data_IF_899470160083
#
_entry.id   IF_899470160083
#
_cell.length_a   1.000
_cell.length_b   1.000
_cell.length_c   1.000
_cell.angle_alpha   90.00
_cell.angle_beta   90.00
_cell.angle_gamma   90.00
#
_symmetry.space_group_name_H-M   'P 1'
#
loop_
_entity.id
_entity.type
_entity.pdbx_description
1 polymer ?
#
# COMPACT_ATOMS: atom_id res chain seq x y z
N UNK A 1 28.50 -10.40 35.14
CA UNK A 1 27.24 -9.92 34.84
C UNK A 1 26.68 -9.01 33.84
N UNK A 2 27.66 -8.14 33.29
CA UNK A 2 27.43 -7.60 32.08
C UNK A 2 27.75 -8.10 30.81
N UNK A 3 28.53 -9.47 30.68
CA UNK A 3 28.69 -9.84 29.60
C UNK A 3 27.53 -11.14 29.36
N UNK A 4 26.72 -11.55 30.27
CA UNK A 4 25.58 -12.32 30.35
C UNK A 4 24.30 -11.24 29.50
N UNK A 5 24.17 -10.21 29.82
CA UNK A 5 23.36 -9.21 29.14
C UNK A 5 23.79 -8.52 27.71
N UNK A 6 25.15 -8.17 27.39
CA UNK A 6 25.87 -7.68 26.17
C UNK A 6 25.59 -9.14 24.99
N UNK A 7 25.26 -10.72 25.37
CA UNK A 7 25.39 -11.71 24.51
C UNK A 7 24.00 -11.84 24.42
N UNK A 8 22.93 -11.43 25.48
CA UNK A 8 21.79 -11.31 25.00
C UNK A 8 21.00 -10.79 24.28
N UNK A 9 21.48 -9.01 24.67
CA UNK A 9 21.32 -8.23 23.46
C UNK A 9 21.61 -8.28 22.17
N UNK A 10 22.57 -8.75 21.56
CA UNK A 10 23.48 -9.28 20.32
C UNK A 10 22.98 -10.47 20.09
N UNK A 11 22.38 -11.46 20.44
CA UNK A 11 21.39 -12.48 20.17
C UNK A 11 20.18 -12.02 19.69
N UNK A 12 19.40 -11.33 20.53
CA UNK A 12 18.15 -10.58 20.28
C UNK A 12 18.06 -9.82 18.76
N UNK A 13 19.20 -9.05 18.99
CA UNK A 13 19.49 -8.29 17.36
C UNK A 13 19.95 -8.86 16.31
N UNK A 14 20.47 -9.69 16.30
CA UNK A 14 20.78 -11.63 15.30
C UNK A 14 18.99 -11.58 14.72
N UNK A 15 18.98 -12.25 16.04
CA UNK A 15 17.26 -12.92 15.98
C UNK A 15 16.51 -11.81 15.07
N UNK A 16 16.29 -10.69 15.39
CA UNK A 16 15.31 -9.56 14.97
C UNK A 16 16.14 -9.03 13.70
N UNK A 17 17.07 -9.42 13.48
CA UNK A 17 17.55 -8.68 11.95
C UNK A 17 17.44 -9.95 11.01
N UNK A 18 17.94 -11.19 11.68
CA UNK A 18 17.21 -12.33 11.00
C UNK A 18 15.59 -12.91 10.53
N UNK A 19 15.14 -12.57 11.15
CA UNK A 19 13.59 -12.22 11.09
C UNK A 19 13.20 -11.37 10.04
N UNK A 20 13.66 -10.17 10.03
CA UNK A 20 13.65 -8.84 8.80
C UNK A 20 14.32 -9.43 7.59
N UNK A 21 15.01 -10.26 7.51
CA UNK A 21 15.93 -11.13 6.12
C UNK A 21 14.94 -11.43 5.37
N UNK A 22 14.30 -11.12 4.01
CA UNK A 22 13.49 -11.72 2.80
C UNK A 22 13.40 -12.89 3.10
N UNK A 23 12.36 -13.62 3.24
CA UNK A 23 12.43 -15.08 2.86
C UNK A 23 12.66 -15.54 1.47
N UNK A 24 11.83 -15.04 0.75
CA UNK A 24 12.15 -14.90 -0.72
C UNK A 24 11.89 -12.90 -1.29
N UNK A 25 13.10 -12.98 -2.08
CA UNK A 25 13.04 -11.81 -2.25
C UNK A 25 12.16 -11.39 -3.29
N UNK A 26 11.78 -10.78 -3.15
CA UNK A 26 10.67 -10.11 -4.79
C UNK A 26 11.49 -8.87 -5.17
N UNK A 27 11.84 -8.80 -6.18
CA UNK A 27 12.30 -7.87 -6.85
C UNK A 27 11.30 -6.68 -7.10
N UNK A 28 10.05 -7.07 -7.28
CA UNK A 28 8.87 -6.32 -7.48
C UNK A 28 8.01 -5.25 -6.14
N UNK A 29 8.18 -5.70 -5.11
CA UNK A 29 7.90 -5.34 -3.92
C UNK A 29 8.42 -4.53 -3.47
N UNK A 30 9.72 -4.91 -3.62
CA UNK A 30 11.31 -3.56 -3.38
C UNK A 30 11.12 -3.00 -4.42
N UNK A 31 10.67 -2.55 -5.54
CA UNK A 31 10.75 -1.64 -6.11
C UNK A 31 9.98 -1.02 -6.35
N UNK A 32 8.52 -1.33 -6.40
CA UNK A 32 7.31 -0.88 -5.68
C UNK A 32 7.24 -0.03 -4.61
N UNK A 33 7.85 -0.66 -3.42
CA UNK A 33 8.06 0.25 -2.39
C UNK A 33 9.42 1.67 -2.61
N UNK A 34 10.64 1.33 -2.66
CA UNK A 34 11.07 2.34 -3.39
C UNK A 34 10.83 3.42 -4.08
N UNK A 35 10.23 2.88 -4.91
CA UNK A 35 9.73 4.15 -5.96
C UNK A 35 8.38 4.73 -5.52
N UNK A 36 7.71 4.29 -4.62
CA UNK A 36 6.87 4.76 -3.77
C UNK A 36 7.13 5.74 -2.80
N UNK A 37 8.04 5.66 -1.80
CA UNK A 37 8.94 6.50 -1.30
C UNK A 37 9.64 7.54 -1.96
N UNK A 38 10.82 6.82 -2.62
CA UNK A 38 11.63 7.81 -3.80
C UNK A 38 10.37 9.48 -4.68
N UNK A 39 9.16 8.72 -4.86
CA UNK A 39 8.15 9.79 -5.51
C UNK A 39 8.01 10.87 -4.68
N UNK A 40 7.36 9.94 -2.99
CA UNK A 40 6.69 11.01 -1.96
C UNK A 40 8.17 11.84 -1.35
N UNK A 41 9.03 11.25 -1.27
CA UNK A 41 10.12 12.75 -0.96
C UNK A 41 10.54 13.11 -1.59
N UNK A 42 10.44 12.88 -2.89
CA UNK A 42 11.01 14.18 -4.31
C UNK A 42 9.87 14.98 -4.31
N UNK A 43 8.59 14.52 -3.89
CA UNK A 43 7.02 15.50 -3.80
C UNK A 43 7.26 16.42 -2.74
N UNK A 44 7.66 16.43 -1.46
CA UNK A 44 8.07 16.71 -0.66
C UNK A 44 8.57 17.75 -0.54
N UNK A 45 9.72 17.30 -1.03
CA UNK A 45 11.09 18.45 -1.71
C UNK A 45 10.79 19.43 -2.51
N UNK A 46 10.05 19.22 -3.52
CA UNK A 46 9.50 19.90 -4.42
C UNK A 46 8.29 20.79 -4.62
N UNK A 47 7.81 20.61 -3.36
CA UNK A 47 6.17 21.13 -2.81
C UNK A 47 6.80 22.24 -1.78
N UNK A 48 8.24 21.88 -0.85
CA UNK A 48 8.54 22.20 -0.11
C UNK A 48 8.04 22.20 1.30
N UNK A 49 7.37 21.14 1.45
CA UNK A 49 6.71 20.45 2.57
C UNK A 49 7.38 19.98 3.69
N UNK A 50 7.20 20.49 5.07
CA UNK A 50 7.76 19.59 6.22
C UNK A 50 7.52 18.59 5.75
N UNK A 51 7.85 17.64 7.01
CA UNK A 51 7.74 16.19 7.33
C UNK A 51 6.50 16.28 8.72
N UNK A 52 5.37 16.11 8.33
CA UNK A 52 4.34 15.65 9.58
C UNK A 52 4.13 14.31 10.01
N UNK A 53 2.59 14.48 10.48
CA UNK A 53 1.72 12.98 10.61
C UNK A 53 1.12 12.65 9.05
N UNK A 54 1.06 13.36 8.50
CA UNK A 54 0.85 12.82 6.97
C UNK A 54 1.91 12.30 6.64
N UNK A 55 3.37 12.49 6.83
CA UNK A 55 4.51 11.56 6.16
C UNK A 55 5.09 10.02 6.81
N UNK A 56 4.60 10.26 8.19
CA UNK A 56 4.59 8.97 9.05
C UNK A 56 3.63 8.51 8.79
N UNK A 57 2.15 8.87 8.53
CA UNK A 57 1.08 7.43 8.04
C UNK A 57 1.65 6.93 6.83
N UNK A 58 1.72 7.79 6.08
CA UNK A 58 2.46 7.11 4.86
C UNK A 58 3.55 6.03 4.90
N UNK A 59 4.77 6.46 5.55
CA UNK A 59 6.26 5.40 6.10
C UNK A 59 5.27 4.20 6.50
N UNK A 60 4.26 4.42 7.51
CA UNK A 60 3.88 3.13 8.55
C UNK A 60 3.37 1.57 7.42
N UNK A 61 2.31 3.29 6.75
CA UNK A 61 1.49 2.14 5.56
C UNK A 61 2.51 1.45 4.63
N UNK A 62 3.56 2.44 4.34
CA UNK A 62 4.60 1.58 3.16
C UNK A 62 5.15 0.46 3.80
N UNK A 63 5.99 0.88 4.89
CA UNK A 63 6.78 -0.07 5.99
C UNK A 63 5.64 -1.62 6.08
N UNK A 64 4.50 -1.02 7.02
CA UNK A 64 4.16 -2.76 6.93
C UNK A 64 3.50 -3.67 5.66
N UNK A 65 2.71 -2.62 4.65
CA UNK A 65 3.29 -3.60 3.21
C UNK A 65 4.18 -4.30 3.09
N UNK A 66 6.04 -3.60 2.98
CA UNK A 66 6.81 -4.26 2.94
C UNK A 66 7.07 -5.12 3.75
N UNK A 67 6.81 -5.16 5.35
CA UNK A 67 7.48 -5.85 6.12
C UNK A 67 6.42 -7.46 5.65
N UNK A 68 4.94 -7.58 5.56
CA UNK A 68 4.20 -8.47 5.61
C UNK A 68 4.35 -8.94 4.19
N UNK A 69 5.23 -8.57 3.23
CA UNK A 69 5.86 -9.27 1.59
C UNK A 69 6.64 -10.06 1.56
N UNK A 70 7.80 -8.97 2.39
CA UNK A 70 9.46 -9.56 2.17
C UNK A 70 10.05 -10.42 2.93
N UNK A 71 9.53 -10.24 4.62
CA UNK A 71 10.42 -10.59 5.75
C UNK A 71 9.89 -12.05 6.13
N UNK A 72 9.82 -12.48 6.75
CA UNK A 72 9.71 -13.86 7.57
C UNK A 72 8.26 -14.19 7.86
N UNK A 73 7.42 -12.52 7.88
CA UNK A 73 5.64 -12.77 7.84
C UNK A 73 5.26 -13.50 6.51
N UNK A 74 6.01 -13.63 5.26
CA UNK A 74 5.73 -14.12 4.15
C UNK A 74 5.81 -15.75 4.49
N UNK A 75 6.78 -15.88 4.88
CA UNK A 75 7.03 -17.16 4.95
C UNK A 75 6.25 -18.19 6.02
N UNK A 76 5.34 -17.30 6.85
CA UNK A 76 4.71 -18.07 8.06
C UNK A 76 3.11 -18.36 7.82
N UNK A 77 2.93 -17.02 6.96
CA UNK A 77 1.86 -16.76 6.02
C UNK A 77 1.54 -17.80 4.99
N UNK A 78 2.49 -18.67 4.93
CA UNK A 78 2.52 -19.40 4.08
C UNK A 78 1.66 -21.11 4.50
N UNK A 79 2.48 -21.46 5.71
CA UNK A 79 2.18 -22.62 6.07
C UNK A 79 0.99 -22.45 7.54
N UNK A 80 1.05 -21.26 7.83
CA UNK A 80 -0.35 -21.09 9.13
C UNK A 80 -0.97 -19.86 8.14
N UNK A 81 -1.92 -20.61 9.11
CA UNK A 81 -3.92 -19.70 8.31
C UNK A 81 -3.59 -18.26 9.21
N UNK A 82 -3.51 -18.65 10.26
CA UNK A 82 -3.83 -17.21 11.15
C UNK A 82 -2.52 -16.26 10.85
N UNK A 83 -1.24 -16.73 10.22
CA UNK A 83 -0.63 -15.45 9.83
C UNK A 83 -1.25 -15.10 8.44
N UNK A 84 -1.43 -16.08 7.59
CA UNK A 84 -1.71 -15.70 6.16
C UNK A 84 -3.14 -14.68 6.25
N UNK A 85 -3.98 -15.07 7.63
CA UNK A 85 -4.77 -14.01 6.98
C UNK A 85 -5.02 -12.87 7.91
N UNK A 86 -3.67 -12.69 9.12
CA UNK A 86 -2.95 -11.21 9.41
C UNK A 86 -2.23 -10.12 8.48
N UNK A 87 -1.40 -11.47 7.52
CA UNK A 87 -1.20 -10.75 5.99
C UNK A 87 -1.67 -10.13 5.30
N UNK A 88 -3.18 -10.33 4.93
CA UNK A 88 -4.06 -10.08 4.46
C UNK A 88 -4.57 -9.15 5.02
N UNK A 89 -4.86 -9.10 6.43
CA UNK A 89 -5.79 -7.91 7.21
C UNK A 89 -4.77 -7.06 7.43
N UNK A 90 -3.20 -7.01 7.19
CA UNK A 90 -2.00 -5.70 7.19
C UNK A 90 -2.02 -5.18 5.36
N UNK A 91 -2.18 -6.19 4.84
CA UNK A 91 -2.27 -5.54 3.05
C UNK A 91 -3.56 -4.79 2.62
N UNK A 92 -4.58 -5.75 3.10
CA UNK A 92 -5.96 -5.20 2.51
C UNK A 92 -6.69 -3.71 3.57
N UNK A 93 -6.29 -3.74 4.44
CA UNK A 93 -7.04 -3.13 5.63
C UNK A 93 -5.52 -1.88 5.98
N UNK A 94 -5.05 -2.36 7.29
CA UNK A 94 -3.71 -1.58 7.63
C UNK A 94 -2.86 -0.55 6.93
N UNK A 95 -2.52 -1.17 5.85
CA UNK A 95 -1.60 -0.56 4.86
C UNK A 95 -2.07 0.24 3.94
N UNK A 96 -3.02 0.10 3.43
CA UNK A 96 -3.92 0.95 2.55
C UNK A 96 -4.61 2.13 3.30
N UNK A 97 -5.18 1.69 4.62
CA UNK A 97 -5.67 3.12 5.22
C UNK A 97 -4.48 3.96 5.98
N UNK A 98 -3.54 3.30 5.87
CA UNK A 98 -2.36 4.53 6.37
C UNK A 98 -1.94 5.24 5.39
N UNK A 99 -1.66 4.45 4.32
CA UNK A 99 -1.43 5.47 2.97
C UNK A 99 -2.78 6.20 2.45
N UNK A 100 -3.49 5.86 2.52
CA UNK A 100 -4.75 6.61 2.18
C UNK A 100 -4.96 8.07 3.12
N UNK A 101 -4.51 7.55 4.65
CA UNK A 101 -5.00 8.88 5.35
C UNK A 101 -3.86 9.75 5.47
N UNK A 102 -2.75 9.65 5.14
CA UNK A 102 -1.65 10.05 4.73
C UNK A 102 -2.07 11.20 3.32
N UNK A 103 -3.14 11.47 2.90
CA UNK A 103 -3.66 12.28 1.43
C UNK A 103 -2.55 12.24 0.22
N UNK A 104 -1.67 11.04 0.16
CA UNK A 104 -0.48 11.14 -0.50
C UNK A 104 -0.53 11.56 -2.27
N UNK A 105 -1.74 11.56 -2.92
CA UNK A 105 -2.05 12.08 -3.65
C UNK A 105 -1.11 12.96 -4.68
N UNK A 106 -0.90 14.28 -4.16
CA UNK A 106 -0.45 15.48 -3.95
C UNK A 106 0.83 15.78 -4.14
N UNK A 107 1.02 15.05 -3.53
CA UNK A 107 3.05 14.81 -3.02
C UNK A 107 3.31 13.34 -3.99
N UNK A 108 2.36 12.51 -4.18
CA UNK A 108 3.16 11.71 -5.04
C UNK A 108 3.39 12.13 -6.65
N UNK A 109 2.00 12.99 -6.85
CA UNK A 109 2.00 13.44 -7.94
C UNK A 109 3.19 14.81 -8.50
N UNK A 110 3.36 15.41 -7.06
CA UNK A 110 4.12 16.42 -7.41
C UNK A 110 5.85 15.91 -7.55
N UNK A 111 5.88 14.79 -6.59
CA UNK A 111 7.08 13.52 -7.17
C UNK A 111 7.14 12.92 -8.53
N UNK A 112 6.30 13.10 -9.86
CA UNK A 112 6.54 12.73 -10.61
C UNK A 112 7.14 13.97 -11.93
N UNK A 113 8.03 12.81 -12.76
CA UNK A 113 8.58 13.96 -13.62
C UNK A 113 7.97 14.75 -14.70
N UNK A 114 7.70 16.13 -14.82
CA UNK A 114 6.41 16.48 -15.71
C UNK A 114 5.94 16.02 -17.32
N UNK A 115 7.36 14.89 -18.01
CA UNK A 115 6.90 14.26 -19.08
C UNK A 115 5.77 13.43 -18.72
N UNK A 116 6.16 12.96 -17.37
CA UNK A 116 4.90 11.47 -17.26
C UNK A 116 3.91 11.91 -16.97
N UNK A 117 3.45 13.02 -16.10
CA UNK A 117 2.09 13.54 -16.04
C UNK A 117 1.48 14.46 -17.07
N UNK A 118 2.48 14.54 -18.28
CA UNK A 118 1.65 14.91 -19.43
C UNK A 118 1.54 13.81 -20.52
N UNK A 119 2.19 13.00 -20.31
CA UNK A 119 1.59 11.50 -21.14
C UNK A 119 0.69 10.72 -20.10
N UNK A 120 0.49 10.62 -19.00
CA UNK A 120 -0.88 10.30 -18.35
C UNK A 120 -2.02 11.68 -18.44
N UNK A 121 -1.69 12.50 -18.77
CA UNK A 121 -3.23 13.34 -18.88
C UNK A 121 -3.52 13.01 -20.21
N UNK A 122 -2.47 13.07 -21.42
CA UNK A 122 -3.03 13.08 -22.56
C UNK A 122 -3.45 11.25 -22.68
N UNK A 123 -3.23 10.41 -22.47
CA UNK A 123 -3.15 9.22 -22.70
C UNK A 123 -5.11 9.28 -21.65
N UNK A 124 -5.10 10.05 -20.40
CA UNK A 124 -6.68 10.22 -20.04
C UNK A 124 -7.48 10.21 -21.20
N UNK A 125 -7.29 11.83 -21.78
CA UNK A 125 -7.88 12.51 -22.60
C UNK A 125 -8.06 11.73 -23.83
N UNK A 126 -7.12 11.08 -24.37
CA UNK A 126 -7.26 10.36 -25.99
C UNK A 126 -8.04 8.86 -25.81
N UNK A 127 -8.11 8.33 -24.79
CA UNK A 127 -8.23 6.73 -24.63
C UNK A 127 -9.31 6.62 -23.72
N UNK A 128 -10.44 7.26 -23.92
CA UNK A 128 -11.52 7.11 -22.80
C UNK A 128 -12.14 5.71 -22.31
N UNK A 129 -11.88 4.43 -23.18
CA UNK A 129 -11.56 3.32 -23.03
C UNK A 129 -10.65 3.00 -22.01
N UNK A 130 -9.09 3.55 -21.75
CA UNK A 130 -8.48 2.61 -20.64
C UNK A 130 -9.27 3.48 -19.28
N UNK A 131 -9.74 5.42 -19.42
CA UNK A 131 -10.28 5.80 -18.24
C UNK A 131 -11.72 5.18 -17.53
N UNK A 132 -12.99 4.50 -18.17
CA UNK A 132 -13.93 4.25 -17.64
C UNK A 132 -14.15 3.06 -16.96
N UNK A 133 -12.93 2.10 -16.91
CA UNK A 133 -13.09 1.01 -16.67
C UNK A 133 -12.25 1.28 -14.90
N UNK A 134 -11.70 2.34 -15.04
CA UNK A 134 -11.27 2.61 -13.84
C UNK A 134 -11.91 3.48 -12.79
N UNK A 135 -12.92 4.39 -13.65
CA UNK A 135 -13.51 4.91 -12.55
C UNK A 135 -14.84 4.19 -12.37
N UNK A 136 -15.15 3.38 -12.89
CA UNK A 136 -16.56 2.01 -12.76
C UNK A 136 -15.85 1.77 -11.79
N UNK A 137 -14.85 0.97 -11.19
CA UNK A 137 -13.83 0.18 -10.34
C UNK A 137 -13.93 1.40 -8.96
N UNK A 138 -13.51 2.61 -9.56
CA UNK A 138 -14.01 3.62 -8.50
C UNK A 138 -14.98 3.93 -7.87
N UNK A 139 -15.96 3.59 -8.49
CA UNK A 139 -17.51 4.20 -7.74
C UNK A 139 -17.47 3.61 -6.69
N UNK A 140 -18.11 4.30 -5.60
CA UNK A 140 -18.23 3.76 -4.19
C UNK A 140 -19.13 2.09 -3.60
N UNK A 141 -20.02 2.06 -5.02
CA UNK A 141 -20.71 0.71 -4.57
C UNK A 141 -19.83 -0.49 -5.26
N UNK A 142 -19.46 -0.29 -6.45
CA UNK A 142 -18.55 -1.19 -7.05
C UNK A 142 -16.99 -1.47 -6.15
N UNK A 143 -16.36 -0.40 -5.85
CA UNK A 143 -14.96 -0.20 -5.09
C UNK A 143 -15.49 -1.09 -3.55
N UNK A 144 -16.32 -0.75 -3.22
CA UNK A 144 -17.14 -1.75 -1.55
C UNK A 144 -17.42 -2.90 -1.75
N UNK A 145 -17.99 -3.28 -3.09
CA UNK A 145 -18.82 -4.62 -3.59
C UNK A 145 -17.04 -5.67 -3.76
N UNK A 146 -15.94 -4.87 -4.65
CA UNK A 146 -15.08 -5.54 -4.80
C UNK A 146 -14.10 -5.88 -3.48
N UNK A 147 -13.97 -4.85 -2.39
CA UNK A 147 -13.16 -5.32 -1.35
C UNK A 147 -14.02 -6.23 -0.62
N UNK A 148 -14.85 -6.36 -0.62
CA UNK A 148 -15.68 -7.34 0.15
C UNK A 148 -15.60 -8.81 -1.24
N UNK A 149 -15.66 -8.73 -1.97
CA UNK A 149 -15.92 -9.59 -2.91
C UNK A 149 -14.24 -10.52 -3.51
N UNK A 150 -13.22 -9.77 -3.47
CA UNK A 150 -12.02 -10.22 -3.54
C UNK A 150 -11.36 -10.98 -2.27
N UNK A 151 -11.39 -10.56 -1.18
CA UNK A 151 -11.48 -11.47 0.40
C UNK A 151 -12.26 -13.15 0.06
N UNK A 152 -13.40 -12.84 -0.23
CA UNK A 152 -14.88 -13.99 -0.49
C UNK A 152 -13.87 -15.71 -1.53
N UNK A 153 -13.18 -14.52 -2.78
CA UNK A 153 -12.54 -15.30 -3.52
C UNK A 153 -11.51 -16.11 -3.30
N UNK A 154 -10.90 -15.25 -2.64
CA UNK A 154 -9.67 -15.93 -2.51
C UNK A 154 -9.30 -16.46 -1.22
N UNK A 155 -10.91 -17.04 -0.55
CA UNK A 155 -10.88 -17.58 0.47
C UNK A 155 -11.98 -18.53 0.04
N UNK A 156 -12.04 -19.05 -1.09
CA UNK A 156 -13.16 -20.27 -1.63
C UNK A 156 -11.67 -21.46 -1.36
N UNK A 157 -12.32 -22.53 -0.55
CA UNK A 157 -11.03 -23.43 -0.13
C UNK A 157 -9.98 -23.77 -1.46
N UNK A 158 -10.72 -24.46 -2.61
CA UNK A 158 -9.83 -24.60 -3.76
C UNK A 158 -9.03 -23.48 -4.53
N UNK A 159 -9.41 -22.44 -4.79
CA UNK A 159 -8.99 -21.73 -4.94
C UNK A 159 -7.50 -21.03 -4.25
N UNK A 160 -7.87 -20.85 -2.79
CA UNK A 160 -7.04 -20.81 -1.62
C UNK A 160 -6.28 -21.57 -1.74
N UNK A 161 -6.22 -23.00 -1.68
CA UNK A 161 -5.54 -24.05 -1.54
C UNK A 161 -4.05 -24.18 -2.82
N UNK A 162 -4.81 -23.83 -4.19
CA UNK A 162 -3.90 -23.37 -5.59
C UNK A 162 -3.04 -22.30 -5.42
N UNK A 163 -3.82 -21.44 -4.69
CA UNK A 163 -2.79 -20.00 -4.42
C UNK A 163 -1.49 -20.64 -3.33
N UNK A 164 -1.93 -20.87 -2.19
CA UNK A 164 -0.73 -21.55 -1.81
C UNK A 164 0.08 -22.38 -2.27
N UNK A 165 0.12 -23.41 -3.17
CA UNK A 165 0.72 -23.95 -3.63
C UNK A 165 1.48 -23.61 -4.33
N UNK A 166 1.11 -22.62 -5.75
CA UNK A 166 2.18 -22.01 -6.60
C UNK A 166 2.46 -20.55 -6.33
N UNK A 167 3.69 -20.04 -6.23
CA UNK A 167 4.26 -18.84 -6.38
C UNK A 167 3.47 -17.57 -6.93
N UNK A 168 3.30 -17.76 -8.61
CA UNK A 168 2.17 -17.02 -9.13
C UNK A 168 1.00 -16.83 -8.86
N UNK A 169 0.36 -17.44 -8.15
CA UNK A 169 -1.03 -17.36 -7.52
C UNK A 169 -1.20 -16.88 -6.01
N UNK A 170 -0.23 -17.36 -5.35
CA UNK A 170 0.04 -16.56 -4.49
C UNK A 170 0.35 -14.94 -4.15
N UNK A 171 1.42 -14.65 -5.38
CA UNK A 171 1.75 -13.58 -5.74
C UNK A 171 0.46 -12.80 -5.88
N UNK A 172 -0.32 -13.14 -6.73
CA UNK A 172 -1.37 -12.41 -7.65
C UNK A 172 -2.58 -12.14 -6.71
N UNK A 173 -2.42 -13.12 -5.54
CA UNK A 173 -3.68 -12.74 -4.52
C UNK A 173 -2.88 -11.70 -3.51
N UNK A 174 -1.78 -11.80 -3.08
CA UNK A 174 -0.76 -10.81 -2.04
C UNK A 174 -1.26 -9.36 -2.90
N UNK A 175 -0.63 -9.11 -4.25
CA UNK A 175 -0.82 -8.09 -5.04
C UNK A 175 -1.80 -7.29 -5.29
N UNK A 176 -3.09 -8.96 -5.18
CA UNK A 176 -5.18 -8.25 -5.22
C UNK A 176 -5.54 -7.69 -4.50
N UNK A 177 -4.91 -8.18 -3.26
CA UNK A 177 -5.18 -7.48 -1.62
C UNK A 177 -5.20 -6.40 -1.56
N UNK A 178 -3.64 -5.73 -1.59
CA UNK A 178 -2.87 -4.55 -1.37
C UNK A 178 -3.61 -3.41 -2.47
N UNK A 179 -3.28 -4.00 -3.67
CA UNK A 179 -3.88 -3.07 -4.99
C UNK A 179 -5.57 -3.23 -4.32
N UNK A 180 -6.77 -3.81 -4.22
CA UNK A 180 -7.47 -3.72 -4.00
C UNK A 180 -8.48 -2.63 -2.80
N UNK A 181 -7.37 -3.44 -1.50
CA UNK A 181 -7.49 -2.67 -0.41
C UNK A 181 -7.17 -0.93 -0.46
N UNK A 182 -6.31 -0.74 -1.68
CA UNK A 182 -5.70 0.64 -1.97
C UNK A 182 -7.07 1.66 -2.62
N UNK A 183 -7.35 1.33 -3.64
CA UNK A 183 -8.74 1.34 -4.17
C UNK A 183 -9.17 1.60 -3.06
N UNK A 184 -10.14 0.83 -2.48
CA UNK A 184 -11.23 1.12 -1.51
C UNK A 184 -10.78 2.37 -0.30
N UNK A 185 -9.53 2.61 0.40
CA UNK A 185 -9.56 3.26 0.89
C UNK A 185 -9.06 4.55 -0.01
N UNK A 186 -8.89 4.63 -0.50
CA UNK A 186 -7.87 5.58 -1.70
C UNK A 186 -9.71 6.13 -2.09
N UNK A 187 -10.88 5.59 -2.60
CA UNK A 187 -11.78 6.22 -3.11
C UNK A 187 -12.95 6.84 -1.68
N UNK A 188 -12.74 5.54 -0.23
CA UNK A 188 -12.95 6.55 0.87
C UNK A 188 -12.48 8.19 1.08
N UNK A 189 -11.45 8.12 1.56
CA UNK A 189 -10.13 9.34 1.58
C UNK A 189 -10.19 10.22 0.54
N UNK A 190 -11.18 10.38 -0.37
CA UNK A 190 -11.20 11.35 -1.60
C UNK A 190 -11.30 12.24 -1.30
N UNK A 191 -10.39 13.29 -1.19
CA UNK A 191 -9.92 15.00 -1.09
C UNK A 191 -10.44 15.56 -2.35
N UNK A 192 -11.41 16.54 -2.19
CA UNK A 192 -11.80 17.31 -3.05
C UNK A 192 -10.42 18.32 -3.85
N UNK A 193 -10.13 18.55 -4.74
CA UNK A 193 -9.32 19.40 -5.59
C UNK A 193 -8.91 20.38 -4.56
N UNK A 194 -7.95 20.69 -4.50
CA UNK A 194 -7.07 21.87 -3.49
C UNK A 194 -7.78 23.39 -4.24
N UNK A 195 -9.21 23.74 -4.06
CA UNK A 195 -9.33 25.04 -4.52
C UNK A 195 -11.02 24.72 -4.59
N UNK A 196 -11.62 24.28 -3.79
CA UNK A 196 -13.24 23.59 -3.82
C UNK A 196 -13.55 23.65 -2.08
N UNK A 197 -12.00 24.39 -1.37
CA UNK A 197 -12.95 24.55 0.01
C UNK A 197 -12.72 25.86 0.73
N UNK A 198 -12.41 26.61 -0.85
CA UNK A 198 -12.75 28.70 -0.59
C UNK A 198 -14.25 28.97 -0.27
N UNK A 199 -14.62 28.11 -0.61
CA UNK A 199 -16.79 28.27 -0.39
C UNK A 199 -17.42 27.56 0.77
N UNK A 200 -16.48 27.49 1.63
CA UNK A 200 -17.40 26.99 3.14
C UNK A 200 -16.91 28.73 3.93
N UNK A 201 -18.04 29.89 3.09
CA UNK A 201 -18.13 31.02 3.84
C UNK A 201 -19.07 30.52 5.33
N UNK A 202 -17.81 31.18 6.10
CA UNK A 202 -17.87 31.29 8.05
C UNK A 202 -18.68 33.42 7.75
N UNK A 203 -19.88 32.50 7.89
CA UNK A 203 -21.03 33.85 7.98
C UNK A 203 -20.57 34.35 9.35
N UNK A 204 -19.91 35.44 9.31
CA UNK A 204 -19.86 36.39 10.22
C UNK A 204 -21.19 37.11 10.91
N UNK A 205 -21.75 36.54 11.57
CA UNK A 205 -22.78 37.11 12.76
C UNK A 205 -22.37 37.31 14.14
#
# INVERSE_FOLDING_TARGET
MTDSLTSALFSTVATAAAFLQPYEFSPTVLGVCLLAAGLYFRGLRRLNRKAGWDTLLFALGLVSIYLVLQTQIDYYSRFSFFMHRTQHLVLHHLGPFLIAASAPASVLLAGLPKYMIRIMSTLRARYPVITRPIRMIQAPFVSGFLFVAIIYFWLIPGIHFDAMLSLPLYNAMNWGMAIDGLMFWWMIFRQPPAGMLETRHYGVR
#
